data_IF_393614720065
#
_entry.id   IF_393614720065
#
_cell.length_a   1.000
_cell.length_b   1.000
_cell.length_c   1.000
_cell.angle_alpha   90.00
_cell.angle_beta   90.00
_cell.angle_gamma   90.00
#
_symmetry.space_group_name_H-M   'P 1'
#
loop_
_entity.id
_entity.type
_entity.pdbx_description
1 polymer ?
#
# COMPACT_ATOMS: atom_id res chain seq x y z
N UNK A 1 17.06 12.12 -22.24
CA UNK A 1 16.58 11.84 -20.79
C UNK A 1 17.87 11.81 -19.97
N UNK A 2 18.86 12.95 -19.34
CA UNK A 2 20.05 12.97 -18.35
C UNK A 2 18.83 12.43 -16.83
N UNK A 3 19.99 11.39 -16.78
CA UNK A 3 19.77 10.99 -15.00
C UNK A 3 20.72 12.04 -14.04
N UNK A 4 19.65 12.43 -13.30
CA UNK A 4 19.78 13.64 -12.24
C UNK A 4 20.03 12.61 -10.98
N UNK A 5 21.62 12.91 -10.47
CA UNK A 5 21.80 12.48 -9.29
C UNK A 5 21.54 13.58 -7.95
N UNK A 6 20.93 13.06 -7.06
CA UNK A 6 20.34 14.58 -5.72
C UNK A 6 21.94 14.11 -4.64
N UNK A 7 22.20 15.65 -4.54
CA UNK A 7 23.22 15.37 -3.70
C UNK A 7 22.63 16.20 -2.44
N UNK A 8 22.28 15.67 -1.54
CA UNK A 8 21.92 16.69 0.06
C UNK A 8 22.97 16.56 0.71
N UNK A 9 22.60 17.85 2.02
CA UNK A 9 23.69 17.34 2.78
C UNK A 9 24.08 16.27 4.03
N UNK A 10 25.08 15.77 4.11
CA UNK A 10 25.30 14.46 4.56
C UNK A 10 24.99 14.75 6.14
N UNK A 11 25.30 16.02 6.71
CA UNK A 11 24.51 15.93 8.30
C UNK A 11 23.33 16.33 8.32
N UNK A 12 22.54 16.39 7.24
CA UNK A 12 21.20 16.08 7.58
C UNK A 12 20.75 15.14 7.97
N UNK A 13 20.04 14.55 9.85
CA UNK A 13 19.81 13.71 10.04
C UNK A 13 18.75 12.95 9.09
N UNK A 14 18.78 11.77 9.35
CA UNK A 14 17.79 10.35 8.74
C UNK A 14 16.90 9.52 9.45
N UNK A 15 16.13 8.97 9.38
CA UNK A 15 15.71 7.83 10.08
C UNK A 15 15.34 6.41 9.15
N UNK A 16 15.76 6.71 7.77
CA UNK A 16 15.90 5.58 6.88
C UNK A 16 17.14 5.07 6.67
N UNK A 17 16.83 3.35 6.38
CA UNK A 17 18.20 2.43 6.29
C UNK A 17 18.58 2.46 4.74
N UNK A 18 18.04 3.07 3.79
CA UNK A 18 18.10 2.67 2.16
C UNK A 18 18.78 3.84 1.77
N UNK A 19 19.68 4.15 0.92
CA UNK A 19 20.09 5.33 -0.13
C UNK A 19 19.35 5.68 -0.86
N UNK A 20 18.68 5.70 -1.44
CA UNK A 20 17.55 5.85 -1.90
C UNK A 20 16.39 6.86 -1.07
N UNK A 21 15.90 6.04 0.17
CA UNK A 21 15.18 6.94 0.94
C UNK A 21 16.06 7.72 2.05
N UNK A 22 17.33 7.80 2.79
CA UNK A 22 18.07 8.57 2.76
C UNK A 22 18.21 9.96 2.39
N UNK A 23 18.29 9.47 0.97
CA UNK A 23 18.39 11.10 0.22
C UNK A 23 17.05 11.96 -0.27
N UNK A 24 16.12 10.65 -0.18
CA UNK A 24 15.37 11.04 -0.34
C UNK A 24 14.56 12.18 1.09
N UNK A 25 14.33 11.61 1.69
CA UNK A 25 14.37 12.44 3.32
C UNK A 25 15.37 13.67 3.31
N UNK A 26 16.65 13.90 3.19
CA UNK A 26 17.62 14.82 3.15
C UNK A 26 17.46 15.81 2.35
N UNK A 27 17.19 15.34 0.77
CA UNK A 27 16.41 16.44 0.29
C UNK A 27 14.96 17.43 0.80
N UNK A 28 14.37 16.32 0.98
CA UNK A 28 12.75 16.84 1.30
C UNK A 28 12.99 17.85 2.13
N UNK A 29 14.10 17.56 3.56
CA UNK A 29 14.22 18.53 4.51
C UNK A 29 15.45 19.64 4.34
N UNK A 30 16.22 19.46 3.08
CA UNK A 30 16.87 20.98 2.74
C UNK A 30 16.50 21.68 1.96
N UNK A 31 15.57 21.04 1.41
CA UNK A 31 14.73 22.05 0.28
C UNK A 31 13.37 22.20 0.50
N UNK A 32 12.99 21.58 1.62
CA UNK A 32 11.21 21.98 1.66
C UNK A 32 10.35 21.18 0.49
N UNK A 33 10.78 20.73 -0.38
CA UNK A 33 10.06 20.54 -1.78
C UNK A 33 9.66 18.77 -0.61
N UNK A 34 8.21 18.46 -1.69
CA UNK A 34 7.80 17.41 -1.71
C UNK A 34 8.84 15.75 -2.38
N UNK A 35 9.42 15.07 -1.95
CA UNK A 35 10.31 14.23 -2.43
C UNK A 35 9.57 12.69 -2.07
N UNK A 36 9.31 12.08 -3.76
CA UNK A 36 9.21 10.53 -3.36
C UNK A 36 10.06 9.12 -3.55
N UNK A 37 10.04 8.53 -2.42
CA UNK A 37 10.89 7.71 -2.47
C UNK A 37 10.10 5.98 -2.99
N UNK A 38 10.24 5.16 -3.81
CA UNK A 38 9.91 4.13 -4.27
C UNK A 38 10.64 3.04 -3.58
N UNK A 39 10.36 2.01 -2.79
CA UNK A 39 10.94 0.59 -2.30
C UNK A 39 10.15 -0.39 -3.27
N UNK A 40 10.85 -0.84 -4.25
CA UNK A 40 10.95 -1.86 -5.25
C UNK A 40 10.51 -3.50 -4.49
N UNK A 41 11.49 -3.40 -3.64
CA UNK A 41 11.73 -4.77 -2.65
C UNK A 41 10.05 -4.85 -2.08
N UNK A 42 9.63 -3.61 -1.13
CA UNK A 42 9.00 -3.93 -0.14
C UNK A 42 7.26 -3.36 -1.27
N UNK A 43 7.34 -3.01 -2.31
CA UNK A 43 5.73 -2.03 -3.13
C UNK A 43 5.68 -0.87 -1.89
N UNK A 44 6.51 -0.54 -2.17
CA UNK A 44 6.14 1.28 -1.00
C UNK A 44 6.51 2.03 -1.82
N UNK A 45 5.68 3.24 -1.65
CA UNK A 45 5.56 4.72 -2.12
C UNK A 45 5.64 5.34 -0.88
N UNK A 46 6.72 6.25 -0.56
CA UNK A 46 7.18 6.94 0.22
C UNK A 46 6.94 8.28 -0.03
N UNK A 47 6.29 9.38 0.66
CA UNK A 47 6.24 10.84 0.19
C UNK A 47 7.06 11.39 1.62
N UNK A 48 8.13 12.41 1.12
CA UNK A 48 8.92 13.18 2.33
C UNK A 48 8.37 14.34 1.76
N UNK A 49 8.02 15.58 2.83
CA UNK A 49 8.21 16.81 2.98
C UNK A 49 8.65 17.45 4.58
N UNK A 50 9.90 18.42 3.86
CA UNK A 50 10.34 19.01 4.97
C UNK A 50 10.69 17.64 6.39
N UNK A 51 10.06 17.68 7.45
CA UNK A 51 10.29 16.90 8.42
C UNK A 51 9.16 15.78 8.05
N UNK A 52 8.42 15.69 7.37
CA UNK A 52 7.31 14.91 7.49
C UNK A 52 7.63 13.74 6.53
N UNK A 53 7.10 12.68 6.71
CA UNK A 53 6.76 11.30 6.52
C UNK A 53 5.58 10.46 6.36
N UNK A 54 5.10 10.13 5.07
CA UNK A 54 4.01 9.87 4.49
C UNK A 54 4.56 8.22 4.25
N UNK A 55 3.54 7.15 4.31
CA UNK A 55 4.03 5.86 3.70
C UNK A 55 2.47 5.66 2.74
N UNK A 56 2.63 5.49 1.80
CA UNK A 56 1.15 5.23 0.76
C UNK A 56 0.50 4.12 1.00
N UNK A 57 -0.46 3.77 1.43
CA UNK A 57 -0.42 1.95 2.10
C UNK A 57 -1.27 1.22 1.06
N UNK A 58 -1.03 0.15 0.47
CA UNK A 58 -0.98 -0.44 -0.75
C UNK A 58 -2.22 -1.36 -0.30
N UNK A 59 -3.22 -0.55 -1.57
CA UNK A 59 -4.24 -0.75 -1.86
C UNK A 59 -4.73 -2.41 -2.20
N UNK A 60 -4.01 -3.05 -2.44
CA UNK A 60 -3.49 -4.81 -3.02
C UNK A 60 -4.44 -5.31 -1.91
N UNK A 61 -3.61 -5.37 -0.33
CA UNK A 61 -3.79 -6.00 0.46
C UNK A 61 -5.57 -5.88 1.28
N UNK A 62 -6.05 -4.77 1.02
CA UNK A 62 -7.28 -4.00 1.19
C UNK A 62 -8.40 -5.22 0.18
N UNK A 63 -8.01 -5.41 -1.17
CA UNK A 63 -8.31 -5.88 -1.90
C UNK A 63 -8.63 -7.30 -2.06
N UNK A 64 -7.48 -8.12 -1.51
CA UNK A 64 -7.43 -9.16 -1.06
C UNK A 64 -8.39 -9.50 -0.42
N UNK A 65 -8.34 -8.93 1.05
CA UNK A 65 -9.14 -9.16 1.73
C UNK A 65 -10.75 -8.87 1.86
N UNK A 66 -11.35 -7.61 0.77
CA UNK A 66 -12.16 -7.88 0.45
C UNK A 66 -13.12 -9.23 -0.54
N UNK A 67 -12.18 -9.56 -1.41
CA UNK A 67 -12.39 -10.54 -2.38
C UNK A 67 -12.32 -11.71 -1.42
N UNK A 68 -11.59 -12.22 -0.40
CA UNK A 68 -12.09 -13.74 0.83
C UNK A 68 -13.18 -13.38 0.92
N UNK A 69 -13.83 -12.25 2.11
CA UNK A 69 -15.27 -11.73 1.89
C UNK A 69 -16.04 -12.42 1.14
N UNK A 70 -16.07 -11.72 0.15
CA UNK A 70 -16.78 -11.83 -0.76
C UNK A 70 -17.04 -12.94 -1.31
N UNK A 71 -15.75 -14.26 -2.11
CA UNK A 71 -16.26 -15.25 -1.98
C UNK A 71 -16.91 -16.12 -1.06
N UNK A 72 -16.51 -16.02 0.11
CA UNK A 72 -17.10 -16.97 1.25
C UNK A 72 -18.72 -16.29 1.58
N UNK A 73 -19.27 -15.56 1.10
CA UNK A 73 -20.63 -14.86 0.93
C UNK A 73 -21.34 -15.54 0.18
N UNK A 74 -20.48 -15.44 -1.34
CA UNK A 74 -20.96 -16.14 -2.32
C UNK A 74 -21.51 -17.49 -2.42
N UNK A 75 -20.56 -18.83 -0.89
CA UNK A 75 -20.56 -19.94 -1.03
C UNK A 75 -21.69 -20.31 0.25
N UNK A 76 -21.90 -19.07 0.99
CA UNK A 76 -22.87 -19.38 1.96
C UNK A 76 -24.52 -18.83 1.08
N UNK A 77 -24.36 -18.21 0.56
CA UNK A 77 -25.37 -18.42 -0.77
C UNK A 77 -25.69 -19.48 -1.21
N UNK A 78 -24.99 -19.57 -2.11
CA UNK A 78 -25.36 -20.89 -2.54
C UNK A 78 -25.52 -22.01 -1.75
N UNK A 79 -25.15 -22.54 -0.59
CA UNK A 79 -25.80 -23.42 0.44
C UNK A 79 -27.31 -22.51 0.68
N UNK A 80 -27.31 -21.72 1.00
CA UNK A 80 -28.78 -21.32 1.25
C UNK A 80 -29.77 -21.41 0.73
N UNK A 81 -29.81 -21.44 -0.58
CA UNK A 81 -30.00 -21.12 -2.10
C UNK A 81 -30.69 -23.22 -2.41
N UNK A 82 -29.96 -23.80 -2.14
CA UNK A 82 -30.14 -25.59 -1.81
C UNK A 82 -30.47 -25.76 -0.80
N UNK A 83 -30.67 -25.18 0.44
CA UNK A 83 -31.15 -25.33 1.65
C UNK A 83 -32.88 -24.99 1.32
N UNK A 84 -33.36 -23.55 1.02
CA UNK A 84 -34.19 -23.56 0.27
C UNK A 84 -35.04 -24.76 -0.43
N UNK A 85 -34.15 -24.96 -1.63
CA UNK A 85 -34.65 -25.55 -2.83
C UNK A 85 -35.38 -26.78 -2.03
N UNK A 86 -34.70 -27.44 -1.32
CA UNK A 86 -34.48 -28.60 -0.85
C UNK A 86 -35.36 -28.74 0.19
N UNK A 87 -36.10 -27.43 0.44
CA UNK A 87 -37.21 -27.57 1.38
C UNK A 87 -38.49 -27.18 1.05
N UNK A 88 -38.42 -26.65 0.13
CA UNK A 88 -39.52 -26.59 -0.85
C UNK A 88 -39.92 -27.94 -1.39
N UNK A 89 -38.74 -28.81 -2.27
CA UNK A 89 -39.22 -30.04 -2.47
C UNK A 89 -39.54 -31.19 -1.38
N UNK A 90 -39.98 -30.67 -0.27
CA UNK A 90 -40.46 -31.62 0.52
C UNK A 90 -41.77 -31.15 1.34
N UNK A 91 -41.98 -30.31 0.89
CA UNK A 91 -43.68 -29.65 1.43
C UNK A 91 -44.47 -29.49 -0.09
N UNK A 92 -44.06 -30.21 -1.22
CA UNK A 92 -45.21 -30.87 -1.87
C UNK A 92 -45.10 -32.44 -1.85
#
# INVERSE_FOLDING_TARGET
MLIAQLIPDYFIETSETGTRHRTAERVAKQTGAIVIGISQRRNVITVYRGNEKYVVEDISKIFTKANQAIQTLEKYKTVLDQAVTNLNALEF
#
